data_IF_030172445390
#
_entry.id   IF_030172445390
#
_cell.length_a   1.000
_cell.length_b   1.000
_cell.length_c   1.000
_cell.angle_alpha   90.00
_cell.angle_beta   90.00
_cell.angle_gamma   90.00
#
_symmetry.space_group_name_H-M   'P 1'
#
loop_
_entity.id
_entity.type
_entity.pdbx_description
1 polymer ?
#
# COMPACT_ATOMS: atom_id res chain seq x y z
N UNK A 1 -10.89 15.18 -51.57
CA UNK A 1 -10.31 14.15 -51.08
C UNK A 1 -9.62 14.56 -49.22
N UNK A 2 -8.89 15.84 -49.54
CA UNK A 2 -8.15 16.18 -48.63
C UNK A 2 -8.93 15.82 -47.04
N UNK A 3 -9.98 16.14 -46.58
CA UNK A 3 -10.41 16.30 -45.29
C UNK A 3 -11.03 14.95 -44.92
N UNK A 4 -11.14 13.98 -46.17
CA UNK A 4 -11.19 12.13 -45.69
C UNK A 4 -10.32 11.94 -45.23
N UNK A 5 -8.71 12.36 -45.83
CA UNK A 5 -7.64 11.85 -45.36
C UNK A 5 -7.23 12.40 -43.68
N UNK A 6 -7.23 13.78 -43.40
CA UNK A 6 -7.52 13.94 -42.22
C UNK A 6 -8.08 13.43 -40.82
N UNK A 7 -9.13 13.32 -41.36
CA UNK A 7 -10.18 12.47 -40.53
C UNK A 7 -10.15 10.67 -40.46
N UNK A 8 -8.96 9.96 -41.62
CA UNK A 8 -8.77 9.20 -41.12
C UNK A 8 -7.50 8.31 -40.66
N UNK A 9 -6.92 10.06 -40.39
CA UNK A 9 -5.54 9.77 -40.09
C UNK A 9 -6.05 10.30 -38.28
N UNK A 10 -6.90 10.84 -37.98
CA UNK A 10 -7.63 11.02 -36.67
C UNK A 10 -8.19 9.89 -35.33
N UNK A 11 -9.12 9.35 -37.07
CA UNK A 11 -9.05 8.09 -36.12
C UNK A 11 -8.27 7.00 -36.01
N UNK A 12 -7.31 6.85 -36.69
CA UNK A 12 -6.16 5.95 -36.45
C UNK A 12 -5.65 6.45 -35.15
N UNK A 13 -5.45 7.78 -35.06
CA UNK A 13 -4.32 8.06 -33.88
C UNK A 13 -5.19 7.98 -32.62
N UNK A 14 -6.77 8.25 -32.89
CA UNK A 14 -7.24 7.53 -31.29
C UNK A 14 -7.52 5.85 -31.43
N UNK A 15 -7.63 5.19 -32.56
CA UNK A 15 -7.87 3.93 -32.03
C UNK A 15 -6.36 3.52 -31.20
N UNK A 16 -5.61 4.22 -31.51
CA UNK A 16 -3.79 3.56 -31.69
C UNK A 16 -3.63 4.03 -29.65
N UNK A 17 -4.19 5.00 -29.60
CA UNK A 17 -4.00 5.57 -28.26
C UNK A 17 -4.94 4.59 -27.53
N UNK A 18 -6.25 4.02 -27.97
CA UNK A 18 -7.65 3.21 -26.98
C UNK A 18 -6.71 2.07 -27.11
N UNK A 19 -5.69 1.31 -27.64
CA UNK A 19 -5.25 0.03 -28.06
C UNK A 19 -4.25 0.49 -26.75
N UNK A 20 -3.31 1.33 -26.56
CA UNK A 20 -2.53 1.51 -25.68
C UNK A 20 -3.01 1.67 -24.53
N UNK A 21 -4.05 2.57 -24.21
CA UNK A 21 -4.56 2.39 -23.29
C UNK A 21 -5.39 1.13 -22.41
N UNK A 22 -5.22 0.32 -23.47
CA UNK A 22 -6.14 -1.30 -23.17
C UNK A 22 -5.45 -1.72 -22.81
N UNK A 23 -3.96 -1.27 -23.41
CA UNK A 23 -2.62 -2.66 -22.87
C UNK A 23 -1.60 -1.98 -21.56
N UNK A 24 -2.21 -0.70 -20.79
CA UNK A 24 -2.20 -0.53 -19.24
C UNK A 24 -3.06 -1.05 -18.40
N UNK A 25 -4.11 -1.41 -18.98
CA UNK A 25 -5.40 -1.78 -18.43
C UNK A 25 -5.00 -3.55 -17.92
N UNK A 26 -3.72 -3.40 -17.14
CA UNK A 26 -3.80 -4.87 -16.42
C UNK A 26 -4.66 -5.16 -15.32
N UNK A 27 -5.30 -6.50 -15.16
CA UNK A 27 -6.08 -7.04 -14.36
C UNK A 27 -5.77 -6.36 -12.71
N UNK A 28 -4.65 -6.37 -12.48
CA UNK A 28 -3.97 -5.76 -11.22
C UNK A 28 -3.59 -4.49 -11.09
N UNK A 29 -3.65 -3.76 -12.29
CA UNK A 29 -3.26 -2.32 -13.00
C UNK A 29 -4.78 -2.18 -12.79
N UNK A 30 -5.39 -1.74 -11.68
CA UNK A 30 -6.80 -0.62 -11.62
C UNK A 30 -7.45 -1.37 -10.96
N UNK A 31 -7.11 -2.45 -9.97
CA UNK A 31 -7.82 -2.25 -8.43
C UNK A 31 -7.61 -1.42 -7.60
N UNK A 32 -8.71 -0.30 -8.11
CA UNK A 32 -8.46 0.91 -7.05
C UNK A 32 -8.59 0.23 -5.68
N UNK A 33 -7.60 0.77 -5.08
CA UNK A 33 -7.50 0.34 -3.07
C UNK A 33 -9.43 0.93 -2.61
N UNK A 34 -10.00 -0.38 -2.11
CA UNK A 34 -11.12 -0.16 -1.42
C UNK A 34 -11.13 -0.09 -0.39
N UNK A 35 -12.35 0.32 0.17
CA UNK A 35 -12.27 0.53 1.99
C UNK A 35 -11.43 -0.68 2.49
N UNK A 36 -11.67 -1.98 2.26
CA UNK A 36 -11.20 -3.09 2.70
C UNK A 36 -9.68 -3.16 3.28
N UNK A 37 -9.27 -2.50 1.82
CA UNK A 37 -7.64 -2.91 1.38
C UNK A 37 -7.05 -1.47 2.37
N UNK A 38 -8.16 -0.40 2.80
CA UNK A 38 -7.55 0.93 3.42
C UNK A 38 -7.79 0.38 4.58
N UNK A 39 -9.26 -0.13 5.08
CA UNK A 39 -9.04 -0.81 6.85
C UNK A 39 -7.88 -1.74 7.13
N UNK A 40 -7.35 -2.90 6.09
CA UNK A 40 -6.20 -2.98 6.46
C UNK A 40 -4.99 -3.04 6.83
N UNK A 41 -4.81 -1.76 5.68
CA UNK A 41 -3.69 -0.61 5.97
C UNK A 41 -3.53 0.01 7.45
N UNK A 42 -4.81 0.31 7.70
CA UNK A 42 -4.75 0.97 9.02
C UNK A 42 -4.40 0.51 10.20
N UNK A 43 -5.54 -1.15 10.38
CA UNK A 43 -5.05 -2.33 11.21
C UNK A 43 -3.76 -2.62 11.14
N UNK A 44 -2.87 -2.38 9.85
CA UNK A 44 -1.79 -2.54 9.84
C UNK A 44 -0.72 -1.45 10.43
N UNK A 45 -0.33 -0.72 10.24
CA UNK A 45 -0.29 0.30 10.97
C UNK A 45 -0.37 0.01 12.71
N UNK A 46 -1.52 -0.22 13.11
CA UNK A 46 -1.69 -0.22 14.29
C UNK A 46 -0.61 -1.31 15.01
N UNK A 47 -1.45 -2.27 14.28
CA UNK A 47 -0.35 -3.68 14.83
C UNK A 47 1.42 -3.65 14.70
N UNK A 48 1.80 -2.78 13.68
CA UNK A 48 3.25 -2.06 13.64
C UNK A 48 3.49 -1.32 14.97
N UNK A 49 2.86 -0.53 15.31
CA UNK A 49 2.82 0.47 16.60
C UNK A 49 2.81 -0.24 17.94
N UNK A 50 1.96 -1.26 17.91
CA UNK A 50 2.59 -2.26 19.38
C UNK A 50 3.17 -3.37 18.98
N UNK A 51 3.93 -3.99 17.80
CA UNK A 51 4.50 -4.87 17.82
C UNK A 51 6.01 -3.88 18.01
N UNK A 52 6.46 -2.29 17.66
CA UNK A 52 7.55 -1.37 18.01
C UNK A 52 7.66 -1.62 19.58
N UNK A 53 6.61 -1.21 19.63
CA UNK A 53 6.53 -0.78 21.58
C UNK A 53 6.78 -2.17 22.26
N UNK A 54 6.23 -3.56 21.84
CA UNK A 54 6.45 -4.77 22.52
C UNK A 54 7.59 -5.22 22.36
N UNK A 55 8.35 -4.99 20.98
CA UNK A 55 9.79 -5.33 20.83
C UNK A 55 10.67 -4.34 21.84
N UNK A 56 10.44 -3.10 21.42
CA UNK A 56 11.42 -2.30 22.74
C UNK A 56 11.16 -2.82 24.40
N UNK A 57 9.83 -2.93 24.42
CA UNK A 57 9.67 -3.38 25.92
C UNK A 57 10.73 -4.53 26.14
N UNK A 58 10.17 -5.51 25.54
CA UNK A 58 10.65 -7.16 25.41
C UNK A 58 12.35 -7.19 25.95
N UNK A 59 12.97 -6.11 24.49
CA UNK A 59 14.47 -6.00 24.75
C UNK A 59 15.00 -5.39 26.01
N UNK A 60 14.44 -4.24 26.66
CA UNK A 60 14.66 -3.74 27.65
C UNK A 60 14.71 -4.20 28.98
N UNK A 61 13.62 -5.02 28.94
CA UNK A 61 13.05 -6.12 30.31
C UNK A 61 13.97 -7.03 30.08
N UNK A 62 14.35 -7.56 28.88
CA UNK A 62 15.52 -9.17 29.16
C UNK A 62 17.08 -8.59 29.60
N UNK A 63 17.25 -7.36 29.20
CA UNK A 63 18.34 -6.53 29.65
C UNK A 63 18.75 -6.39 31.17
N UNK A 64 17.44 -5.35 31.64
CA UNK A 64 17.16 -5.60 32.90
C UNK A 64 17.36 -6.41 33.89
N UNK A 65 16.31 -7.25 33.47
CA UNK A 65 16.20 -8.85 33.60
C UNK A 65 17.92 -9.51 34.24
N UNK A 66 18.52 -9.60 33.34
CA UNK A 66 20.39 -10.11 33.36
C UNK A 66 20.92 -9.42 34.21
N UNK A 67 21.08 -7.65 33.71
CA UNK A 67 21.62 -7.10 35.06
C UNK A 67 21.02 -6.99 36.36
N UNK A 68 19.99 -7.23 36.62
CA UNK A 68 19.58 -7.55 38.04
C UNK A 68 20.13 -8.96 38.82
N UNK A 69 19.94 -9.98 37.79
CA UNK A 69 20.58 -11.41 37.67
C UNK A 69 21.68 -11.65 38.08
N UNK A 70 22.68 -11.31 37.30
CA UNK A 70 24.29 -10.31 37.51
C UNK A 70 24.71 -9.94 38.40
N UNK A 71 24.30 -8.68 38.65
CA UNK A 71 24.28 -7.93 40.02
C UNK A 71 23.87 -8.52 41.62
N UNK A 72 23.06 -9.52 41.27
CA UNK A 72 22.68 -10.62 42.24
C UNK A 72 23.68 -11.14 42.60
N UNK A 73 24.32 -12.18 41.55
CA UNK A 73 25.26 -13.14 41.42
C UNK A 73 26.49 -12.71 41.63
N UNK A 74 26.58 -11.56 41.63
CA UNK A 74 27.90 -10.89 42.15
C UNK A 74 28.57 -11.10 43.22
N UNK A 75 27.37 -11.01 44.73
CA UNK A 75 27.56 -10.84 45.93
C UNK A 75 27.85 -12.17 46.30
N UNK A 76 27.46 -13.15 45.82
CA UNK A 76 28.37 -14.36 46.31
C UNK A 76 30.16 -14.84 45.54
N UNK A 77 30.63 -14.08 44.99
CA UNK A 77 31.95 -13.84 44.54
C UNK A 77 32.71 -13.13 45.56
N UNK A 78 32.97 -14.41 46.76
CA UNK A 78 34.19 -13.73 47.91
C UNK A 78 34.98 -13.15 47.20
N UNK A 79 35.73 -11.78 47.54
CA UNK A 79 36.81 -11.17 47.60
C UNK A 79 37.78 -12.01 48.06
N UNK A 80 38.48 -12.88 47.55
CA UNK A 80 39.70 -13.89 47.77
C UNK A 80 40.72 -13.35 47.47
N UNK A 81 40.90 -12.61 47.72
CA UNK A 81 42.91 -12.23 48.00
C UNK A 81 43.48 -13.04 46.40
N UNK A 82 44.37 -11.84 45.75
CA UNK A 82 45.23 -12.69 44.86
C UNK A 82 46.70 -12.82 45.51
N UNK A 83 46.65 -14.10 45.50
CA UNK A 83 47.98 -14.37 45.68
C UNK A 83 48.46 -15.82 44.76
N UNK A 84 49.01 -15.45 43.93
CA UNK A 84 50.23 -16.06 42.78
C UNK A 84 50.23 -17.48 43.20
N UNK A 85 49.78 -18.64 42.21
CA UNK A 85 50.70 -19.63 42.04
C UNK A 85 50.80 -20.16 40.34
N UNK A 86 51.38 -19.58 39.71
CA UNK A 86 52.20 -20.80 38.48
C UNK A 86 51.49 -21.79 37.66
N UNK A 87 51.16 -21.14 36.13
CA UNK A 87 51.67 -22.10 35.42
C UNK A 87 50.29 -21.88 34.30
N UNK A 88 50.79 -21.61 32.76
CA UNK A 88 50.23 -21.63 31.33
C UNK A 88 48.60 -21.86 31.86
N UNK A 89 47.62 -20.43 31.53
CA UNK A 89 46.22 -20.87 31.48
C UNK A 89 46.03 -19.54 30.70
N UNK A 90 45.39 -19.90 29.23
CA UNK A 90 44.61 -19.06 28.29
C UNK A 90 43.55 -18.25 29.10
N UNK A 91 42.76 -19.02 30.14
CA UNK A 91 41.81 -18.02 30.43
C UNK A 91 41.83 -17.37 31.27
N UNK A 92 41.32 -16.07 31.28
CA UNK A 92 41.30 -14.69 32.07
C UNK A 92 41.21 -15.08 33.14
N UNK A 93 42.48 -14.75 34.29
CA UNK A 93 42.49 -15.28 35.99
C UNK A 93 41.29 -14.69 36.26
N UNK A 94 40.15 -13.79 35.97
CA UNK A 94 39.02 -13.13 36.53
C UNK A 94 37.77 -14.45 36.45
N UNK A 95 38.10 -15.28 35.75
CA UNK A 95 36.99 -16.18 35.47
C UNK A 95 36.92 -17.59 36.53
N UNK A 96 37.99 -17.67 37.05
CA UNK A 96 38.53 -19.08 37.47
C UNK A 96 37.52 -19.23 38.61
N UNK A 97 36.99 -17.94 39.46
CA UNK A 97 36.43 -18.49 40.57
C UNK A 97 34.90 -18.18 40.15
N UNK A 98 34.23 -17.69 39.75
CA UNK A 98 32.81 -17.56 39.04
C UNK A 98 32.34 -18.28 39.42
N UNK A 99 30.86 -18.09 39.59
CA UNK A 99 29.45 -19.02 39.85
C UNK A 99 29.66 -19.40 38.07
N UNK A 100 29.49 -20.64 37.49
CA UNK A 100 28.92 -21.19 35.84
C UNK A 100 27.53 -19.97 35.18
N UNK A 101 26.98 -19.48 36.53
CA UNK A 101 25.41 -18.91 36.27
C UNK A 101 26.07 -17.20 36.25
N UNK A 102 26.63 -16.98 36.89
CA UNK A 102 27.54 -15.69 36.57
C UNK A 102 28.39 -14.99 35.21
N UNK A 103 28.84 -16.43 34.90
CA UNK A 103 29.36 -16.49 33.19
C UNK A 103 28.55 -16.15 32.33
N UNK A 104 27.56 -16.71 32.55
CA UNK A 104 26.60 -17.09 31.27
C UNK A 104 26.01 -15.64 31.10
N UNK A 105 25.39 -14.92 32.47
CA UNK A 105 24.77 -13.69 32.62
C UNK A 105 25.62 -12.78 31.68
N UNK A 106 26.60 -12.20 32.30
CA UNK A 106 28.22 -11.79 31.59
C UNK A 106 28.15 -11.70 30.01
N UNK A 107 28.04 -13.01 29.42
CA UNK A 107 28.05 -13.70 27.91
C UNK A 107 26.93 -13.34 27.13
N UNK A 108 26.18 -13.53 28.17
CA UNK A 108 24.25 -13.25 27.51
C UNK A 108 24.36 -11.43 27.42
N UNK A 109 25.05 -10.63 28.49
CA UNK A 109 25.01 -9.69 27.96
C UNK A 109 25.32 -8.82 27.19
N UNK A 110 26.84 -9.31 26.90
CA UNK A 110 27.35 -9.15 25.81
C UNK A 110 27.24 -9.63 24.57
N UNK A 111 26.33 -10.39 24.72
CA UNK A 111 25.38 -11.10 23.47
C UNK A 111 24.23 -9.97 22.97
N UNK A 112 23.44 -9.39 24.09
CA UNK A 112 22.56 -8.31 23.85
C UNK A 112 22.53 -7.68 23.80
N UNK A 113 24.03 -6.36 23.80
CA UNK A 113 24.63 -5.39 23.49
C UNK A 113 25.07 -5.27 22.45
N UNK A 114 25.46 -6.68 21.73
CA UNK A 114 26.02 -6.96 20.04
C UNK A 114 24.51 -6.87 18.83
N UNK A 115 23.64 -6.69 19.61
CA UNK A 115 22.26 -7.06 19.23
C UNK A 115 22.27 -6.03 18.03
N UNK A 116 21.27 -5.81 17.12
CA UNK A 116 21.01 -4.65 16.01
C UNK A 116 19.94 -4.09 16.47
N UNK A 117 19.75 -3.80 17.98
CA UNK A 117 18.49 -3.32 18.13
C UNK A 117 17.89 -1.69 17.99
N UNK A 118 18.72 -0.62 17.72
CA UNK A 118 18.97 0.28 17.11
C UNK A 118 18.64 0.23 15.68
N UNK A 119 19.04 -0.74 14.71
CA UNK A 119 18.65 -0.73 13.15
C UNK A 119 17.73 -1.46 13.23
N UNK A 120 17.22 -2.23 14.26
CA UNK A 120 16.03 -3.07 14.09
C UNK A 120 14.54 -2.08 14.36
N UNK A 121 14.66 -1.39 15.60
CA UNK A 121 13.81 -0.01 16.25
C UNK A 121 13.87 0.98 14.60
N UNK A 122 14.74 1.62 14.19
CA UNK A 122 15.08 2.00 12.76
C UNK A 122 14.05 1.95 11.67
N UNK A 123 14.26 0.48 11.54
CA UNK A 123 13.66 -0.32 10.18
C UNK A 123 12.11 -0.38 10.66
N UNK A 124 11.96 -0.88 11.82
CA UNK A 124 10.19 -0.80 12.04
C UNK A 124 9.49 0.59 12.31
N UNK A 125 9.99 1.26 12.56
CA UNK A 125 9.57 2.97 12.45
C UNK A 125 9.83 3.73 11.05
N UNK A 126 10.13 3.07 10.31
CA UNK A 126 11.03 3.42 8.85
C UNK A 126 9.49 2.82 8.05
N UNK A 127 9.09 1.75 8.48
CA UNK A 127 8.48 0.64 7.78
C UNK A 127 6.65 1.32 7.94
N UNK A 128 6.86 1.69 9.45
CA UNK A 128 5.58 2.54 9.77
C UNK A 128 4.87 3.80 9.21
N UNK A 129 6.26 4.20 8.74
CA UNK A 129 6.09 5.68 8.03
C UNK A 129 5.73 5.30 6.51
N UNK A 130 5.89 4.16 5.72
CA UNK A 130 5.85 3.53 4.40
C UNK A 130 4.16 3.09 4.43
N UNK A 131 3.86 2.57 5.65
CA UNK A 131 2.79 2.23 5.80
C UNK A 131 1.69 3.35 5.87
N UNK A 132 1.97 4.74 6.46
CA UNK A 132 1.12 5.64 6.33
C UNK A 132 1.01 6.24 5.25
N UNK A 133 2.19 6.11 4.57
CA UNK A 133 2.14 6.56 3.27
C UNK A 133 1.40 5.70 2.43
N UNK A 134 1.18 5.02 2.49
CA UNK A 134 0.45 3.86 1.38
C UNK A 134 -0.99 4.22 2.19
N UNK A 135 -1.11 4.62 3.23
CA UNK A 135 -2.85 4.73 3.65
C UNK A 135 -3.59 6.05 3.37
N UNK A 136 -3.09 6.98 2.91
CA UNK A 136 -2.45 8.31 2.11
C UNK A 136 -3.10 8.36 0.58
N UNK A 137 -2.17 7.47 0.39
CA UNK A 137 -2.08 7.69 -1.01
C UNK A 137 -3.73 6.47 -1.61
N UNK A 138 -3.83 5.59 -0.65
CA UNK A 138 -4.89 4.75 -0.95
C UNK A 138 -6.32 5.94 -0.64
N UNK A 139 -6.58 7.07 -0.16
CA UNK A 139 -7.43 7.81 0.33
C UNK A 139 -7.38 8.74 -1.02
N UNK A 140 -6.31 8.99 -1.44
CA UNK A 140 -6.28 9.78 -2.50
C UNK A 140 -6.73 9.16 -4.18
N UNK A 141 -6.14 7.93 -3.78
CA UNK A 141 -6.55 7.05 -4.73
C UNK A 141 -8.29 6.62 -5.08
N UNK A 142 -8.89 6.67 -3.79
CA UNK A 142 -9.82 6.45 -3.65
C UNK A 142 -11.11 7.78 -3.76
N UNK A 143 -10.85 8.47 -3.52
CA UNK A 143 -11.38 10.35 -4.27
C UNK A 143 -11.16 10.44 -5.95
N UNK A 144 -9.96 9.84 -6.44
CA UNK A 144 -9.93 10.02 -8.17
C UNK A 144 -10.72 8.79 -8.58
N UNK A 145 -10.92 8.18 -7.99
CA UNK A 145 -12.51 6.52 -8.34
C UNK A 145 -13.76 7.49 -8.41
N UNK A 146 -14.28 8.10 -6.88
CA UNK A 146 -15.37 8.68 -7.11
C UNK A 146 -15.15 9.88 -7.95
N UNK A 147 -14.52 10.86 -8.45
CA UNK A 147 -14.35 11.97 -9.61
C UNK A 147 -14.79 10.86 -11.19
N UNK A 148 -14.24 9.53 -11.55
CA UNK A 148 -14.32 9.05 -12.48
C UNK A 148 -15.34 8.19 -12.66
N UNK A 149 -15.95 7.44 -11.61
CA UNK A 149 -17.19 7.29 -11.10
C UNK A 149 -18.39 8.33 -11.57
N UNK A 150 -18.30 9.54 -11.02
CA UNK A 150 -19.26 10.66 -11.42
C UNK A 150 -19.47 11.18 -12.92
N UNK A 151 -17.91 11.15 -13.66
CA UNK A 151 -18.11 11.61 -14.86
C UNK A 151 -18.11 10.70 -15.62
N UNK A 152 -18.39 9.04 -15.50
CA UNK A 152 -18.32 8.23 -16.28
C UNK A 152 -20.27 8.13 -16.27
N UNK A 153 -20.98 8.18 -15.28
CA UNK A 153 -22.26 8.26 -14.68
C UNK A 153 -22.79 9.52 -15.99
N UNK A 154 -22.15 10.41 -15.88
CA UNK A 154 -22.58 11.53 -16.32
C UNK A 154 -22.52 11.75 -18.14
N UNK A 155 -21.51 11.01 -18.34
CA UNK A 155 -21.34 10.89 -20.15
C UNK A 155 -22.69 9.63 -19.99
N UNK A 156 -22.54 8.75 -19.65
CA UNK A 156 -23.90 7.81 -19.84
C UNK A 156 -25.15 9.03 -20.41
N UNK A 157 -25.56 9.03 -19.12
CA UNK A 157 -26.41 10.03 -19.25
C UNK A 157 -26.81 11.22 -20.15
N UNK A 158 -25.51 11.81 -20.33
CA UNK A 158 -25.73 12.30 -22.04
C UNK A 158 -25.84 11.64 -23.09
N UNK A 159 -24.89 10.83 -23.51
CA UNK A 159 -25.18 9.63 -24.45
C UNK A 159 -26.37 9.14 -24.72
N UNK A 160 -27.56 8.61 -23.69
CA UNK A 160 -28.90 8.14 -23.57
C UNK A 160 -29.98 9.63 -23.83
N UNK A 161 -29.28 10.75 -23.49
CA UNK A 161 -30.40 12.35 -23.84
C UNK A 161 -29.99 12.38 -25.25
N UNK A 162 -28.76 12.26 -25.82
CA UNK A 162 -28.43 12.20 -27.47
C UNK A 162 -29.01 11.25 -28.15
N UNK A 163 -28.86 10.40 -27.63
CA UNK A 163 -30.07 8.83 -28.53
C UNK A 163 -31.49 9.03 -28.45
N UNK A 164 -31.40 9.68 -27.61
CA UNK A 164 -33.51 10.13 -27.52
C UNK A 164 -33.38 11.24 -28.47
N UNK A 165 -32.78 12.01 -28.25
CA UNK A 165 -32.93 13.17 -29.04
C UNK A 165 -32.76 12.99 -30.79
N UNK A 166 -32.04 11.91 -31.17
CA UNK A 166 -31.70 11.74 -32.44
C UNK A 166 -33.02 10.95 -32.89
N UNK A 167 -33.06 10.04 -31.84
CA UNK A 167 -34.47 9.15 -32.37
C UNK A 167 -35.83 9.63 -32.06
N UNK A 168 -36.47 10.58 -31.46
CA UNK A 168 -36.99 11.87 -32.21
C UNK A 168 -37.06 12.72 -33.36
N UNK A 169 -35.84 13.50 -33.83
CA UNK A 169 -36.04 13.99 -35.32
C UNK A 169 -35.62 12.58 -36.19
N UNK A 170 -35.62 11.40 -36.31
CA UNK A 170 -35.75 10.44 -37.27
C UNK A 170 -37.15 10.12 -37.46
N UNK A 171 -37.42 10.38 -36.09
CA UNK A 171 -39.16 9.40 -35.80
C UNK A 171 -40.16 11.03 -36.86
N UNK A 172 -39.76 12.32 -36.25
CA UNK A 172 -40.36 13.53 -36.95
C UNK A 172 -40.32 13.61 -38.61
N UNK A 173 -38.69 12.91 -39.11
CA UNK A 173 -38.73 13.15 -40.63
C UNK A 173 -39.41 12.10 -41.48
N UNK A 174 -39.65 10.94 -40.41
CA UNK A 174 -40.51 9.50 -41.06
C UNK A 174 -41.90 10.47 -40.94
N UNK A 175 -42.56 11.12 -40.01
CA UNK A 175 -43.65 11.43 -40.15
C UNK A 175 -44.19 12.70 -41.25
N UNK A 176 -42.99 13.20 -41.51
CA UNK A 176 -43.24 14.71 -42.23
C UNK A 176 -43.14 13.60 -43.49
N UNK A 177 -42.49 12.92 -43.86
CA UNK A 177 -42.38 12.22 -45.27
C UNK A 177 -43.80 11.34 -46.08
N UNK A 178 -44.40 10.76 -44.49
CA UNK A 178 -45.27 10.10 -44.96
C UNK A 178 -46.84 11.22 -45.36
N UNK A 179 -46.65 12.41 -44.65
CA UNK A 179 -47.56 13.53 -44.58
C UNK A 179 -47.14 13.89 -46.04
N UNK A 180 -46.55 14.21 -46.40
CA UNK A 180 -45.78 14.79 -48.05
C UNK A 180 -46.30 13.84 -48.86
N UNK A 181 -46.17 12.22 -48.67
CA UNK A 181 -46.62 11.88 -49.63
C UNK A 181 -48.31 11.17 -49.75
N UNK A 182 -48.63 11.47 -48.33
CA UNK A 182 -50.13 11.62 -48.29
C UNK A 182 -50.77 12.73 -48.75
N UNK A 183 -50.28 13.86 -48.63
CA UNK A 183 -50.78 15.24 -49.93
C UNK A 183 -50.61 15.22 -50.81
N UNK A 184 -49.32 14.46 -51.81
CA UNK A 184 -49.14 14.32 -53.01
C UNK A 184 -50.56 13.08 -53.48
N UNK A 185 -50.70 11.97 -52.60
CA UNK A 185 -51.65 11.20 -53.50
C UNK A 185 -53.14 11.84 -53.41
N UNK A 186 -53.07 12.63 -52.41
CA UNK A 186 -54.71 13.42 -52.58
C UNK A 186 -54.55 14.71 -53.82
N UNK A 187 -53.43 15.12 -54.13
CA UNK A 187 -53.31 15.76 -55.13
C UNK A 187 -53.49 15.32 -56.96
N UNK A 188 -52.84 14.28 -56.66
CA UNK A 188 -53.21 13.26 -57.69
C UNK A 188 -54.39 12.60 -57.90
N UNK A 189 -55.36 12.39 -57.07
CA UNK A 189 -56.73 12.06 -57.24
C UNK A 189 -57.88 13.26 -57.51
N UNK A 190 -57.39 14.65 -57.05
CA UNK A 190 -58.20 15.57 -57.44
C UNK A 190 -58.53 16.17 -58.79
N UNK A 191 -57.35 15.61 -59.54
CA UNK A 191 -56.76 16.16 -60.82
C UNK A 191 -57.66 15.35 -61.69
#
# INVERSE_FOLDING_TARGET
>A
MRNWKMMLESHETQNRVMLEVNYFNCPAYGKFSNDSHRLATLQLEAELDNWHSSFTAYVSTQKAYIEALGGWLSHFVSPKVEFCSSGNSLVRPYRINWPPLLVTCHDWLACLDKLPRKTVTCAMKSFGKDIHALWNQQGEEQQQKRKVDGLAKELDRRTLAFQRAERRILESKISEQESKLTARNCIEYIA
#
